data_IF_734055034986
#
_entry.id   IF_734055034986
#
_cell.length_a   1.000
_cell.length_b   1.000
_cell.length_c   1.000
_cell.angle_alpha   90.00
_cell.angle_beta   90.00
_cell.angle_gamma   90.00
#
_symmetry.space_group_name_H-M   'P 1'
#
loop_
_entity.id
_entity.type
_entity.pdbx_description
1 polymer ?
#
# COMPACT_ATOMS: atom_id res chain seq x y z
N UNK A 1 8.20 -13.96 2.66
CA UNK A 1 8.34 -12.32 2.24
C UNK A 1 8.53 -12.59 0.47
N UNK A 2 8.29 -11.45 -0.02
CA UNK A 2 7.03 -11.76 -1.43
C UNK A 2 7.94 -11.30 -2.15
N UNK A 3 8.54 -11.73 -3.38
CA UNK A 3 9.01 -10.59 -4.46
C UNK A 3 8.43 -10.84 -5.59
N UNK A 4 8.03 -10.11 -6.90
CA UNK A 4 7.48 -9.85 -8.31
C UNK A 4 8.23 -9.15 -8.63
N UNK A 5 8.41 -9.45 -10.13
CA UNK A 5 8.88 -8.52 -11.19
C UNK A 5 8.56 -8.84 -12.20
N UNK A 6 7.95 -7.59 -13.29
CA UNK A 6 7.04 -7.98 -14.36
C UNK A 6 7.70 -6.42 -14.89
N UNK A 7 7.96 -6.78 -16.50
CA UNK A 7 8.67 -5.96 -17.38
C UNK A 7 7.79 -5.41 -18.24
N UNK A 8 7.42 -3.64 -18.69
CA UNK A 8 6.04 -3.13 -19.26
C UNK A 8 7.09 -3.14 -20.69
N UNK A 9 6.21 -2.71 -21.75
CA UNK A 9 6.55 -2.26 -22.99
C UNK A 9 6.01 -1.20 -23.33
N UNK A 10 5.31 -0.80 -22.97
CA UNK A 10 3.30 0.05 -23.28
C UNK A 10 3.29 1.08 -22.35
N UNK A 11 4.24 1.10 -20.85
CA UNK A 11 4.01 1.85 -20.02
C UNK A 11 5.38 2.60 -19.53
N UNK A 12 5.76 3.70 -19.14
CA UNK A 12 6.71 4.62 -18.92
C UNK A 12 6.93 4.88 -17.46
N UNK A 13 8.37 4.84 -16.46
CA UNK A 13 8.16 4.55 -15.25
C UNK A 13 7.57 5.54 -14.51
N UNK A 14 7.53 7.33 -15.44
CA UNK A 14 7.24 8.10 -14.46
C UNK A 14 5.79 8.09 -14.53
N UNK A 15 5.34 7.37 -15.05
CA UNK A 15 3.38 6.46 -15.14
C UNK A 15 3.18 6.01 -14.01
N UNK A 16 4.17 4.39 -13.77
CA UNK A 16 3.71 4.08 -12.58
C UNK A 16 4.39 4.14 -11.59
N UNK A 17 5.31 5.62 -11.55
CA UNK A 17 5.61 6.31 -10.23
C UNK A 17 4.22 6.98 -9.70
N UNK A 18 3.75 8.04 -10.85
CA UNK A 18 2.68 8.55 -10.61
C UNK A 18 1.81 7.69 -9.89
N UNK A 19 1.05 6.51 -10.40
CA UNK A 19 0.06 5.66 -10.31
C UNK A 19 -0.15 5.24 -8.94
N UNK A 20 1.34 5.03 -8.24
CA UNK A 20 1.63 4.12 -7.17
C UNK A 20 1.99 5.54 -6.01
N UNK A 21 1.91 6.47 -6.32
CA UNK A 21 1.73 7.59 -5.49
C UNK A 21 0.10 8.21 -4.88
N UNK A 22 -0.44 8.40 -5.96
CA UNK A 22 -1.60 8.79 -6.05
C UNK A 22 -3.05 8.41 -5.38
N UNK A 23 -3.04 8.54 -4.03
CA UNK A 23 -3.95 8.40 -3.36
C UNK A 23 -5.02 8.64 -3.62
N UNK A 24 -5.83 9.63 -4.54
CA UNK A 24 -7.05 9.74 -4.90
C UNK A 24 -7.09 8.75 -6.26
N UNK A 25 -6.29 8.69 -6.95
CA UNK A 25 -6.60 7.45 -7.72
C UNK A 25 -6.81 5.85 -7.47
N UNK A 26 -5.83 5.65 -6.41
CA UNK A 26 -5.77 4.75 -6.05
C UNK A 26 -6.89 4.34 -5.53
N UNK A 27 -7.81 5.24 -4.76
CA UNK A 27 -9.63 4.59 -4.67
C UNK A 27 -10.31 3.95 -6.20
N UNK A 28 -9.88 4.70 -7.51
CA UNK A 28 -10.65 3.89 -8.23
C UNK A 28 -10.28 2.99 -8.34
N UNK A 29 -9.16 2.31 -8.29
CA UNK A 29 -8.09 0.97 -9.20
C UNK A 29 -8.27 0.15 -8.20
N UNK A 30 -8.16 0.46 -6.99
CA UNK A 30 -7.52 -0.81 -5.90
C UNK A 30 -9.29 -1.36 -4.95
N UNK A 31 -9.67 -2.29 -5.41
CA UNK A 31 -11.17 -2.58 -5.00
C UNK A 31 -10.92 -3.05 -3.66
N UNK A 32 -9.50 -3.50 -3.34
CA UNK A 32 -9.70 -4.09 -1.78
C UNK A 32 -9.29 -2.52 -1.07
N UNK A 33 -9.05 -1.23 -1.34
CA UNK A 33 -8.84 -0.39 -0.29
C UNK A 33 -10.26 0.36 0.38
N UNK A 34 -10.67 0.52 2.06
CA UNK A 34 -11.74 0.52 2.12
C UNK A 34 -11.74 2.03 2.51
N UNK A 35 -10.34 2.46 2.95
CA UNK A 35 -10.09 4.04 3.91
C UNK A 35 -8.43 4.12 2.78
N UNK A 36 -8.08 5.35 2.97
CA UNK A 36 -6.62 5.97 3.15
C UNK A 36 -6.45 7.06 3.12
N UNK A 37 -5.72 7.78 3.92
CA UNK A 37 -5.31 8.99 4.49
C UNK A 37 -4.23 9.36 4.35
N UNK A 38 -3.52 10.44 4.45
CA UNK A 38 -1.94 11.12 4.85
C UNK A 38 -2.40 11.86 6.16
N UNK A 39 -1.42 11.16 7.17
CA UNK A 39 -1.50 11.75 7.96
C UNK A 39 -0.40 13.13 9.06
N UNK A 40 0.64 13.17 8.13
CA UNK A 40 1.86 13.83 8.42
C UNK A 40 2.39 13.75 7.50
N UNK A 41 3.83 15.20 7.48
CA UNK A 41 4.61 15.27 6.58
C UNK A 41 5.34 15.40 7.47
N UNK A 42 6.61 14.13 6.96
CA UNK A 42 8.14 14.63 7.56
C UNK A 42 9.18 15.47 6.88
N UNK A 43 9.46 14.84 5.95
CA UNK A 43 10.23 15.64 5.04
C UNK A 43 9.72 15.77 3.54
N UNK A 44 10.32 16.51 2.65
CA UNK A 44 9.84 16.81 1.02
C UNK A 44 9.31 15.03 0.22
N UNK A 45 10.03 14.45 0.79
CA UNK A 45 10.32 12.97 0.14
C UNK A 45 9.75 11.71 1.47
N UNK A 46 9.10 12.05 2.57
CA UNK A 46 8.85 11.46 3.40
C UNK A 46 7.62 11.65 4.53
N UNK A 47 6.69 10.77 3.99
CA UNK A 47 5.53 10.94 5.17
C UNK A 47 4.65 9.69 6.15
N UNK A 48 3.51 9.77 6.94
CA UNK A 48 2.84 8.63 7.52
C UNK A 48 1.85 9.15 6.76
N UNK A 49 1.08 7.51 6.74
CA UNK A 49 -0.03 7.56 5.97
C UNK A 49 -0.87 6.80 6.34
N UNK A 50 -2.28 6.60 6.52
CA UNK A 50 -2.88 5.04 6.77
C UNK A 50 -3.63 4.79 5.59
N UNK A 51 -3.55 3.48 6.03
CA UNK A 51 -4.40 2.69 4.80
C UNK A 51 -5.00 1.42 5.43
N UNK A 52 -6.46 1.32 4.58
CA UNK A 52 -7.49 -0.17 5.60
C UNK A 52 -7.60 -1.16 3.85
N UNK A 53 -7.92 -2.16 4.41
CA UNK A 53 -8.23 -3.29 3.53
C UNK A 53 -9.09 -4.35 3.92
N UNK A 54 -10.17 -4.15 2.66
CA UNK A 54 -11.03 -5.26 2.58
C UNK A 54 -10.37 -6.51 2.65
N UNK A 55 -10.52 -7.40 3.65
CA UNK A 55 -10.56 -8.80 3.58
C UNK A 55 -11.35 -9.90 2.90
N UNK A 56 -11.50 -11.00 2.36
CA UNK A 56 -12.49 -11.96 1.98
C UNK A 56 -12.63 -12.15 3.29
N UNK A 57 -14.36 -12.17 3.56
CA UNK A 57 -14.46 -12.98 5.15
C UNK A 57 -14.36 -14.84 4.80
N UNK A 58 -14.31 -15.32 5.87
CA UNK A 58 -14.14 -14.46 7.29
C UNK A 58 -13.21 -14.02 7.79
N UNK A 59 -12.21 -13.62 7.05
CA UNK A 59 -11.26 -12.56 7.79
C UNK A 59 -11.83 -10.83 7.84
N UNK A 60 -11.49 -10.70 9.05
CA UNK A 60 -11.93 -9.20 9.53
C UNK A 60 -11.01 -8.28 8.75
N UNK A 61 -11.34 -6.89 8.45
CA UNK A 61 -10.65 -6.27 7.68
C UNK A 61 -9.38 -5.95 8.28
N UNK A 62 -8.68 -5.48 7.90
CA UNK A 62 -6.72 -5.16 8.20
C UNK A 62 -6.62 -3.78 8.00
N UNK A 63 -6.17 -3.15 9.01
CA UNK A 63 -5.23 -1.79 8.53
C UNK A 63 -3.88 -1.60 8.77
N UNK A 64 -3.10 -0.44 8.20
CA UNK A 64 -2.09 -0.27 8.16
C UNK A 64 -1.61 0.81 8.57
N UNK A 65 -1.13 1.96 9.73
CA UNK A 65 -0.36 2.86 9.62
C UNK A 65 1.16 2.82 9.16
N UNK A 66 1.63 3.93 8.38
CA UNK A 66 3.04 3.36 7.62
C UNK A 66 3.41 4.90 7.09
N UNK A 67 4.79 4.73 8.24
CA UNK A 67 5.96 5.94 7.42
C UNK A 67 6.53 5.18 5.51
N UNK A 68 6.10 6.26 4.86
CA UNK A 68 6.37 6.02 3.33
C UNK A 68 7.73 6.80 3.21
N UNK A 69 8.79 6.72 2.37
CA UNK A 69 9.94 7.31 2.14
C UNK A 69 10.34 6.62 0.57
N UNK A 70 10.46 8.00 -0.28
CA UNK A 70 10.40 8.03 -1.89
C UNK A 70 12.05 8.30 -2.26
N UNK A 71 12.56 8.06 -3.43
CA UNK A 71 13.48 8.36 -4.17
C UNK A 71 13.17 8.51 -5.81
N UNK A 72 13.53 9.36 -6.17
CA UNK A 72 13.33 9.66 -7.72
C UNK A 72 14.55 9.90 -8.59
N UNK A 73 15.78 9.35 -8.89
CA UNK A 73 17.14 9.02 -9.80
C UNK A 73 16.57 9.44 -11.32
N UNK A 74 15.58 9.70 -11.81
CA UNK A 74 15.31 9.85 -13.19
C UNK A 74 15.38 8.24 -14.20
N UNK A 75 16.05 7.34 -14.16
CA UNK A 75 15.78 6.59 -14.87
C UNK A 75 15.54 4.94 -13.55
N UNK A 76 15.73 5.72 -12.47
CA UNK A 76 15.37 4.47 -11.65
C UNK A 76 14.56 5.46 -10.10
N UNK A 77 13.55 4.55 -9.64
CA UNK A 77 12.43 5.48 -8.23
C UNK A 77 12.58 4.21 -7.45
N UNK A 78 12.24 4.41 -6.55
CA UNK A 78 11.90 4.20 -5.11
C UNK A 78 10.68 4.20 -4.52
N UNK A 79 9.89 3.75 -3.73
CA UNK A 79 8.79 3.78 -2.79
C UNK A 79 8.82 2.48 -1.56
N UNK A 80 9.11 3.25 -0.41
CA UNK A 80 9.49 1.70 0.66
C UNK A 80 8.70 2.42 1.69
N UNK A 81 8.06 1.38 2.76
CA UNK A 81 7.13 1.59 3.48
C UNK A 81 7.52 0.50 4.65
N UNK A 82 7.01 0.50 5.73
CA UNK A 82 6.99 0.06 6.82
C UNK A 82 5.98 0.69 7.92
N UNK A 83 5.94 0.16 8.91
CA UNK A 83 4.83 0.02 9.79
C UNK A 83 4.84 1.15 10.95
N UNK A 84 4.41 1.96 11.50
CA UNK A 84 4.82 2.62 12.52
C UNK A 84 3.24 2.83 13.28
N UNK A 85 3.37 3.10 14.50
CA UNK A 85 1.97 4.00 15.05
C UNK A 85 2.11 5.51 15.34
N UNK A 86 0.56 5.68 15.35
CA UNK A 86 0.48 7.39 15.31
C UNK A 86 -1.03 7.45 16.33
N UNK A 87 -1.37 8.57 17.42
CA UNK A 87 -2.00 9.19 17.77
C UNK A 87 -3.51 9.20 17.14
N UNK A 88 -3.15 9.69 15.60
CA UNK A 88 -4.45 9.78 14.98
C UNK A 88 -4.93 8.85 14.61
N UNK A 89 -4.54 7.40 14.40
CA UNK A 89 -4.81 6.27 14.10
C UNK A 89 -4.71 5.46 15.10
N UNK A 90 -5.08 5.05 16.50
CA UNK A 90 -5.06 4.17 17.16
C UNK A 90 -6.15 2.77 16.88
N UNK A 91 -5.81 1.60 17.64
CA UNK A 91 -6.44 0.70 17.22
C UNK A 91 -8.28 0.78 17.01
N UNK A 92 -8.59 0.05 16.23
CA UNK A 92 -9.84 0.07 16.16
C UNK A 92 -10.83 -0.70 16.36
N UNK A 93 -11.58 -0.78 16.52
CA UNK A 93 -12.95 -2.08 16.80
C UNK A 93 -13.14 -2.79 16.11
N UNK A 94 -12.96 -4.17 15.95
CA UNK A 94 -13.37 -4.76 14.29
C UNK A 94 -12.29 -4.87 13.05
N UNK A 95 -11.27 -3.64 13.69
CA UNK A 95 -10.17 -4.33 12.57
C UNK A 95 -8.99 -4.81 13.06
N UNK A 96 -8.19 -5.74 12.63
CA UNK A 96 -6.85 -5.80 12.69
C UNK A 96 -6.16 -5.07 12.47
N UNK A 97 -5.14 -4.30 13.26
CA UNK A 97 -4.07 -4.06 12.93
C UNK A 97 -2.73 -4.72 12.07
N UNK A 98 -2.41 -4.80 11.23
CA UNK A 98 -1.51 -5.37 10.17
C UNK A 98 -0.07 -5.03 10.57
N UNK A 99 0.98 -5.62 10.24
CA UNK A 99 2.41 -5.16 9.80
C UNK A 99 2.91 -5.13 8.77
N UNK A 100 3.25 -4.12 8.22
CA UNK A 100 4.37 -3.99 7.16
C UNK A 100 5.96 -4.19 7.57
N UNK A 101 6.68 -4.84 7.78
CA UNK A 101 8.30 -4.82 7.89
C UNK A 101 8.65 -4.01 6.82
N UNK A 102 8.64 -4.40 5.76
CA UNK A 102 8.78 -3.77 4.31
C UNK A 102 7.85 -3.78 3.37
N UNK A 103 7.05 -3.29 2.84
CA UNK A 103 6.69 -3.27 1.60
C UNK A 103 7.65 -2.18 0.40
N UNK A 104 7.73 -1.91 -0.34
CA UNK A 104 8.39 -1.27 -1.40
C UNK A 104 8.38 -1.96 -3.14
N UNK A 105 8.29 -0.64 -3.82
CA UNK A 105 8.26 -0.68 -5.62
C UNK A 105 9.65 0.10 -5.63
N UNK A 106 10.31 -1.10 -6.43
CA UNK A 106 11.45 -0.39 -7.45
C UNK A 106 10.91 -0.61 -8.86
N UNK A 107 11.18 0.44 -9.60
CA UNK A 107 11.01 1.01 -10.97
C UNK A 107 11.81 1.49 -11.37
N UNK A 108 12.87 0.77 -12.90
CA UNK A 108 13.80 1.01 -13.33
C UNK A 108 13.16 0.70 -14.82
N UNK A 109 13.49 2.58 -15.18
CA UNK A 109 13.66 2.49 -16.77
C UNK A 109 14.55 1.86 -17.46
N UNK A 110 14.48 0.92 -18.61
CA UNK A 110 15.04 0.52 -19.75
C UNK A 110 14.83 0.91 -20.55
N UNK A 111 16.04 0.84 -22.08
CA UNK A 111 15.77 1.78 -23.38
C UNK A 111 14.10 1.44 -23.60
N UNK A 112 13.48 0.43 -24.02
CA UNK A 112 12.25 -0.16 -24.52
C UNK A 112 11.19 -0.19 -23.58
N UNK A 113 11.54 -0.38 -22.17
CA UNK A 113 11.22 -1.45 -21.10
C UNK A 113 11.03 -0.76 -20.24
N UNK A 114 10.28 -0.87 -19.23
CA UNK A 114 10.17 -0.70 -17.61
C UNK A 114 10.05 -1.81 -16.86
N UNK A 115 10.68 -2.25 -15.86
CA UNK A 115 10.91 -2.90 -15.10
C UNK A 115 10.21 -2.53 -13.70
N UNK A 116 9.31 -3.06 -13.11
CA UNK A 116 8.56 -2.82 -11.44
C UNK A 116 9.04 -4.08 -10.87
N UNK A 117 9.61 -3.86 -10.29
CA UNK A 117 9.82 -5.00 -8.79
C UNK A 117 9.00 -4.55 -7.46
N UNK A 118 8.06 -5.26 -7.17
CA UNK A 118 6.86 -5.01 -5.62
C UNK A 118 7.93 -6.44 -4.69
N UNK A 119 8.08 -5.86 -3.42
CA UNK A 119 8.34 -6.78 -2.22
C UNK A 119 7.77 -6.36 -1.47
N UNK A 120 7.31 -7.62 -0.77
CA UNK A 120 6.56 -7.02 0.63
C UNK A 120 7.01 -8.15 2.05
N UNK A 121 7.47 -7.83 3.18
CA UNK A 121 7.19 -8.77 3.98
C UNK A 121 5.88 -8.04 5.01
N UNK A 122 5.32 -8.64 5.12
CA UNK A 122 3.98 -8.11 5.93
C UNK A 122 3.52 -9.42 6.94
N UNK A 123 3.22 -9.12 8.20
CA UNK A 123 2.86 -10.10 9.09
C UNK A 123 1.24 -9.53 9.20
N UNK A 124 -0.12 -9.98 8.31
CA UNK A 124 -1.27 -9.72 8.31
C UNK A 124 -1.92 -9.25 9.96
N UNK A 125 -1.12 -10.38 10.91
CA UNK A 125 -1.76 -10.53 11.84
C UNK A 125 -3.25 -11.81 11.95
N UNK A 126 -3.87 -11.52 13.18
CA UNK A 126 -4.48 -12.60 13.43
C UNK A 126 -3.93 -13.77 13.38
N UNK A 127 -4.80 -14.66 13.82
CA UNK A 127 -4.61 -16.59 14.15
C UNK A 127 -4.88 -17.23 12.93
N UNK A 128 -4.08 -16.89 11.42
CA UNK A 128 -4.09 -17.44 10.34
C UNK A 128 -2.98 -18.87 10.30
N UNK A 129 -3.29 -20.10 10.10
CA UNK A 129 -3.28 -20.64 9.59
C UNK A 129 -1.97 -20.84 8.52
N UNK A 130 -1.16 -21.29 8.67
CA UNK A 130 0.20 -21.21 7.42
C UNK A 130 0.04 -22.16 6.33
N UNK A 131 -1.18 -22.38 5.75
CA UNK A 131 -1.05 -23.08 4.36
C UNK A 131 -2.83 -21.58 4.35
N UNK A 132 -3.27 -20.83 5.39
CA UNK A 132 -3.85 -19.57 4.16
C UNK A 132 -2.93 -18.82 3.67
N UNK A 133 -2.18 -18.29 4.93
CA UNK A 133 -0.91 -17.55 4.47
C UNK A 133 -0.32 -17.76 3.51
N UNK A 134 0.13 -18.85 2.73
CA UNK A 134 0.62 -19.20 1.69
C UNK A 134 -0.09 -19.07 0.62
N UNK A 135 -1.62 -19.09 0.78
CA UNK A 135 -2.31 -19.45 -0.66
C UNK A 135 -3.02 -18.20 -1.01
N UNK A 136 -3.04 -16.99 0.07
CA UNK A 136 -3.19 -15.89 -0.05
C UNK A 136 -2.06 -15.00 -0.80
N UNK A 137 -0.73 -15.18 -0.13
CA UNK A 137 0.43 -15.01 -0.41
C UNK A 137 0.61 -15.00 -2.41
N UNK A 138 0.26 -16.81 -2.32
CA UNK A 138 0.06 -16.79 -3.91
C UNK A 138 -0.54 -15.98 -4.89
N UNK A 139 -1.83 -15.65 -4.42
CA UNK A 139 -3.12 -14.74 -5.38
C UNK A 139 -3.21 -13.79 -5.36
N UNK A 140 -2.14 -12.94 -4.16
CA UNK A 140 -2.35 -11.39 -4.04
C UNK A 140 -1.35 -10.72 -4.89
N UNK A 141 0.27 -11.46 -5.48
CA UNK A 141 1.01 -11.13 -5.68
C UNK A 141 1.10 -10.84 -7.38
N UNK A 142 0.52 -11.72 -7.96
CA UNK A 142 0.49 -11.28 -9.24
C UNK A 142 -0.63 -10.49 -9.73
N UNK A 143 -1.58 -10.34 -9.03
CA UNK A 143 -2.84 -9.32 -9.01
C UNK A 143 -2.58 -7.66 -8.61
N UNK A 144 -1.23 -7.85 -7.81
CA UNK A 144 -1.03 -6.58 -7.48
C UNK A 144 -0.77 -5.94 -8.79
N UNK A 145 0.55 -6.70 -9.14
CA UNK A 145 1.20 -6.05 -10.62
C UNK A 145 0.32 -5.68 -11.82
N UNK A 146 -1.08 -7.14 -11.89
CA UNK A 146 -1.68 -7.03 -12.93
C UNK A 146 -2.56 -5.44 -12.74
N UNK A 147 -3.04 -5.16 -11.11
CA UNK A 147 -3.80 -4.09 -10.99
C UNK A 147 -2.96 -2.35 -11.29
N UNK A 148 -1.82 -2.97 -10.74
CA UNK A 148 -0.85 -1.46 -11.17
C UNK A 148 -0.98 -1.52 -12.41
N UNK A 149 -0.96 -1.75 -13.56
CA UNK A 149 -0.54 -2.15 -14.75
C UNK A 149 -1.44 -1.25 -15.58
N UNK A 150 -2.92 -2.17 -14.90
CA UNK A 150 -4.18 -1.89 -15.81
C UNK A 150 -4.41 -0.40 -15.61
N UNK A 151 -3.87 0.18 -13.73
CA UNK A 151 -4.13 1.43 -13.34
C UNK A 151 -3.29 2.68 -14.35
N UNK A 152 -2.08 2.05 -14.65
CA UNK A 152 -1.27 3.00 -15.45
C UNK A 152 -1.76 3.46 -16.69
N UNK A 153 -2.65 2.32 -17.43
CA UNK A 153 -2.97 2.38 -18.80
C UNK A 153 -4.01 3.59 -18.94
N UNK A 154 -5.06 3.30 -17.40
CA UNK A 154 -5.71 4.67 -17.41
C UNK A 154 -5.26 5.93 -16.85
N UNK A 155 -4.10 6.11 -16.05
CA UNK A 155 -3.73 7.04 -15.70
C UNK A 155 -4.06 8.31 -16.04
N UNK A 156 -3.08 8.50 -17.47
CA UNK A 156 -3.39 10.27 -17.88
C UNK A 156 -4.57 11.04 -17.90
N UNK A 157 -5.45 9.82 -18.39
CA UNK A 157 -7.06 10.13 -18.94
C UNK A 157 -8.05 10.28 -17.39
N UNK A 158 -7.37 9.84 -16.57
CA UNK A 158 -8.06 10.35 -15.36
C UNK A 158 -7.53 11.55 -14.38
N UNK A 159 -5.81 11.70 -14.82
CA UNK A 159 -5.39 12.30 -13.79
C UNK A 159 -5.54 13.88 -14.51
N UNK A 160 -5.90 13.63 -16.03
CA UNK A 160 -6.75 15.22 -16.69
C UNK A 160 -7.41 15.73 -16.50
N UNK A 161 -8.07 14.96 -15.47
CA UNK A 161 -9.66 15.66 -14.87
C UNK A 161 -9.73 15.61 -13.68
N UNK A 162 -8.55 15.00 -13.10
CA UNK A 162 -8.77 15.08 -11.40
C UNK A 162 -7.31 15.72 -10.71
N UNK A 163 -7.12 17.02 -11.20
CA UNK A 163 -6.51 18.29 -10.69
C UNK A 163 -5.00 17.70 -10.88
N UNK A 164 -4.91 17.65 -12.44
CA UNK A 164 -3.60 17.30 -13.18
C UNK A 164 -2.07 17.82 -12.34
N UNK A 165 -2.58 19.02 -11.75
CA UNK A 165 -1.48 20.11 -11.03
C UNK A 165 -1.22 19.48 -9.95
N UNK A 166 -1.54 18.56 -9.28
CA UNK A 166 -1.35 18.60 -7.76
C UNK A 166 -0.94 16.79 -8.16
N UNK A 167 0.59 17.22 -7.97
CA UNK A 167 1.60 15.60 -7.91
C UNK A 167 2.61 15.99 -6.68
N UNK A 168 1.93 16.01 -5.37
CA UNK A 168 2.56 16.32 -4.54
C UNK A 168 3.74 15.41 -3.93
N UNK A 169 3.89 14.74 -4.47
CA UNK A 169 5.62 13.73 -4.44
C UNK A 169 6.25 14.26 -5.76
N UNK A 170 5.88 14.82 -6.81
CA UNK A 170 6.75 15.68 -7.69
C UNK A 170 7.40 16.98 -6.93
N UNK A 171 6.77 17.48 -6.02
CA UNK A 171 6.34 18.98 -5.87
C UNK A 171 5.99 18.67 -4.83
N UNK A 172 7.21 18.68 -3.55
CA UNK A 172 6.45 18.43 -2.36
C UNK A 172 6.51 19.62 -1.26
N UNK A 173 6.27 20.74 -1.85
CA UNK A 173 5.47 22.22 -1.48
C UNK A 173 3.67 22.24 -1.40
N UNK A 174 3.64 21.53 -1.87
CA UNK A 174 2.11 20.98 -2.35
C UNK A 174 1.64 20.24 -1.42
N UNK A 175 2.23 19.26 -0.42
CA UNK A 175 2.42 17.98 0.19
C UNK A 175 2.44 18.94 1.80
N UNK A 176 3.90 19.84 1.62
CA UNK A 176 3.96 20.53 3.05
C UNK A 176 3.69 21.77 3.26
N UNK A 177 2.64 22.05 2.46
CA UNK A 177 1.75 23.56 2.80
C UNK A 177 0.41 22.83 3.14
N UNK A 178 0.41 21.51 2.46
CA UNK A 178 -1.61 21.00 3.33
C UNK A 178 -1.37 20.18 4.43
N UNK A 179 -0.19 19.51 5.41
CA UNK A 179 0.09 18.55 5.44
C UNK A 179 0.40 18.70 7.14
N UNK A 180 -0.24 18.48 8.27
CA UNK A 180 0.52 18.72 9.36
C UNK A 180 2.09 18.21 9.54
N UNK A 181 2.96 18.95 9.98
CA UNK A 181 4.02 18.63 10.53
C UNK A 181 4.19 17.32 11.66
N UNK A 182 5.55 16.43 10.86
CA UNK A 182 5.51 15.24 11.58
C UNK A 182 5.59 16.34 13.31
N UNK A 183 5.20 15.29 14.60
CA UNK A 183 5.60 15.65 15.80
C UNK A 183 5.91 14.45 16.37
N UNK A 184 7.21 13.72 16.92
CA UNK A 184 7.38 13.03 17.43
C UNK A 184 6.67 12.66 18.85
N UNK A 185 5.82 13.67 19.37
CA UNK A 185 4.98 13.45 20.79
C UNK A 185 3.81 12.54 20.00
N UNK A 186 3.32 12.51 18.45
CA UNK A 186 2.41 11.77 18.09
C UNK A 186 2.86 10.22 17.77
N UNK A 187 3.71 9.46 18.03
CA UNK A 187 4.24 8.38 18.19
C UNK A 187 4.45 7.79 19.07
N UNK A 188 2.91 6.96 19.10
CA UNK A 188 2.77 6.15 20.20
C UNK A 188 3.84 4.62 20.46
N UNK A 189 4.36 4.22 21.94
CA UNK A 189 5.32 3.88 21.97
C UNK A 189 4.95 2.26 21.92
N UNK A 190 3.42 1.67 22.12
CA UNK A 190 3.02 0.62 22.50
C UNK A 190 3.44 -0.08 21.63
N UNK A 191 3.82 -1.18 22.10
CA UNK A 191 4.71 -2.36 21.39
C UNK A 191 3.92 -2.71 20.06
N UNK A 192 3.69 -2.35 18.79
CA UNK A 192 2.70 -3.29 17.95
C UNK A 192 2.56 -4.34 18.11
N UNK A 193 1.33 -4.07 19.23
CA UNK A 193 0.40 -5.66 19.91
C UNK A 193 -0.59 -5.86 19.05
N UNK A 194 -0.30 -7.09 18.59
CA UNK A 194 -1.68 -7.74 17.74
C UNK A 194 -2.35 -7.51 18.76
N UNK A 195 -3.85 -7.14 17.83
CA UNK A 195 -4.85 -7.01 18.85
C UNK A 195 -5.81 -8.13 19.05
N UNK A 196 -6.23 -7.94 20.59
CA UNK A 196 -6.75 -9.14 21.23
C UNK A 196 -7.89 -10.13 20.22
N UNK A 197 -8.76 -9.20 19.39
CA UNK A 197 -9.38 -9.48 18.27
C UNK A 197 -8.85 -10.33 17.77
N UNK A 198 -7.54 -11.01 17.27
CA UNK A 198 -6.99 -12.11 16.12
C UNK A 198 -7.48 -13.50 16.78
N UNK A 199 -7.60 -13.74 17.94
CA UNK A 199 -8.12 -15.06 18.75
C UNK A 199 -9.09 -15.28 18.06
N UNK A 200 -10.34 -15.20 17.36
CA UNK A 200 -11.93 -15.59 16.58
C UNK A 200 -11.37 -15.45 15.63
N UNK A 201 -10.69 -15.48 14.32
CA UNK A 201 -10.56 -15.77 12.94
C UNK A 201 -10.40 -16.77 13.12
N UNK A 202 -9.86 -17.98 13.89
CA UNK A 202 -8.90 -19.16 13.41
C UNK A 202 -9.91 -20.30 13.03
N UNK A 203 -11.72 -19.99 14.19
CA UNK A 203 -12.25 -21.17 14.73
C UNK A 203 -13.09 -21.48 12.81
N UNK A 204 -13.17 -19.68 11.97
CA UNK A 204 -14.32 -19.84 10.86
C UNK A 204 -13.84 -20.35 9.82
N UNK A 205 -12.43 -20.74 9.58
CA UNK A 205 -11.61 -20.80 8.39
C UNK A 205 -11.69 -21.66 7.49
N UNK A 206 -12.75 -21.71 6.20
CA UNK A 206 -12.45 -23.11 5.55
C UNK A 206 -11.52 -22.76 4.29
N UNK A 207 -10.94 -23.41 3.47
CA UNK A 207 -10.24 -23.52 1.88
C UNK A 207 -10.98 -22.97 1.19
N UNK A 208 -12.15 -23.17 0.91
CA UNK A 208 -13.22 -23.14 0.20
C UNK A 208 -13.67 -21.16 0.08
N UNK A 209 -13.20 -20.75 1.22
CA UNK A 209 -13.98 -19.27 1.62
C UNK A 209 -12.70 -18.44 0.29
N UNK A 210 -11.23 -18.87 0.21
CA UNK A 210 -10.72 -18.09 -0.72
C UNK A 210 -10.61 -18.42 -2.02
N UNK A 211 -11.86 -18.67 -2.96
CA UNK A 211 -12.07 -18.48 -4.18
C UNK A 211 -11.73 -16.91 -4.97
N UNK A 212 -11.44 -16.81 -5.94
CA UNK A 212 -11.33 -16.07 -6.64
C UNK A 212 -12.35 -15.21 -7.45
N UNK A 213 -12.62 -14.07 -6.65
CA UNK A 213 -14.13 -13.55 -7.31
C UNK A 213 -13.72 -12.53 -8.29
N UNK A 214 -12.52 -12.09 -8.65
CA UNK A 214 -12.38 -11.83 -9.77
C UNK A 214 -11.95 -12.28 -10.89
N UNK A 215 -12.92 -12.98 -11.68
CA UNK A 215 -12.71 -13.36 -12.64
C UNK A 215 -13.87 -12.18 -14.09
#
# INVERSE_FOLDING_TARGET
MVKVRATFTDVDGATLYDVLHDPNYRKTWDQTMLEGAEICAINPNNDIGYYAIKCPPPLKNRDFVTQRSWLDCGCEKMIINHSVNHAARPLTKGMVRGISYLTGYHILQLDKKTQLTYVSQSDPKGKLPAWAINKLTRMFAPKVISRIYKAAKGYHSWKAKNRPEYKPWLNPEQMMATLPRFNPADICIETLRASEESLDEEESMNEADFQDEDC
#
